data_IF_772885494512
#
_entry.id   IF_772885494512
#
_cell.length_a   1.000
_cell.length_b   1.000
_cell.length_c   1.000
_cell.angle_alpha   90.00
_cell.angle_beta   90.00
_cell.angle_gamma   90.00
#
_symmetry.space_group_name_H-M   'P 1'
#
loop_
_entity.id
_entity.type
_entity.pdbx_description
1 polymer ?
#
# COMPACT_ATOMS: atom_id res chain seq x y z
N UNK A 1 -33.80 57.59 47.19
CA UNK A 1 -33.02 58.98 45.97
C UNK A 1 -33.39 59.04 44.60
N UNK A 2 -33.76 60.08 44.47
CA UNK A 2 -33.91 60.24 42.86
C UNK A 2 -34.82 59.29 42.11
N UNK A 3 -36.17 59.66 41.76
CA UNK A 3 -36.66 61.21 40.61
C UNK A 3 -36.49 60.58 39.27
N UNK A 4 -37.33 60.26 38.83
CA UNK A 4 -37.40 61.05 37.49
C UNK A 4 -39.10 60.88 37.18
N UNK A 5 -39.91 61.41 37.43
CA UNK A 5 -41.36 61.88 36.35
C UNK A 5 -41.42 62.13 34.88
N UNK A 6 -42.19 61.29 33.88
CA UNK A 6 -42.19 61.75 32.74
C UNK A 6 -43.86 62.30 32.50
N UNK A 7 -43.92 63.26 32.62
CA UNK A 7 -45.36 63.58 31.86
C UNK A 7 -45.76 63.22 30.90
N UNK A 8 -47.35 62.73 30.49
CA UNK A 8 -47.93 62.61 29.50
C UNK A 8 -48.93 63.13 29.87
N UNK A 9 -49.55 64.65 29.47
CA UNK A 9 -50.26 65.68 29.70
C UNK A 9 -51.60 65.78 28.64
N UNK A 10 -52.02 64.36 29.53
CA UNK A 10 -54.30 64.46 28.77
C UNK A 10 -54.97 65.71 29.24
N UNK A 11 -55.19 65.97 27.84
CA UNK A 11 -55.70 67.38 28.09
C UNK A 11 -57.23 66.69 28.10
N UNK A 12 -57.95 67.34 29.22
CA UNK A 12 -59.05 66.68 28.59
C UNK A 12 -60.52 67.91 28.74
N UNK A 13 -60.47 68.12 27.38
CA UNK A 13 -61.93 68.99 26.83
C UNK A 13 -62.44 68.05 26.31
N UNK A 14 -64.10 68.59 26.37
CA UNK A 14 -65.38 67.37 26.70
C UNK A 14 -65.75 66.61 25.55
N UNK A 15 -66.52 65.95 26.23
CA UNK A 15 -67.53 64.65 25.74
C UNK A 15 -68.64 65.99 25.34
N UNK A 16 -69.32 65.99 23.82
CA UNK A 16 -70.61 66.31 23.50
C UNK A 16 -70.73 65.59 22.49
N UNK A 17 -71.57 65.33 21.81
CA UNK A 17 -72.56 64.86 20.29
C UNK A 17 -71.92 63.75 19.56
N UNK A 18 -72.49 62.04 20.10
CA UNK A 18 -73.16 61.54 19.51
C UNK A 18 -73.37 60.29 20.08
N UNK A 19 -75.07 60.69 20.93
CA UNK A 19 -75.60 59.13 21.77
C UNK A 19 -76.10 58.25 21.14
N UNK A 20 -76.54 58.59 19.89
CA UNK A 20 -77.48 58.22 18.85
C UNK A 20 -76.88 56.67 18.24
N UNK A 21 -75.88 56.59 18.00
CA UNK A 21 -75.07 55.31 17.25
C UNK A 21 -74.78 54.36 18.31
N UNK A 22 -74.85 54.74 19.36
CA UNK A 22 -73.97 53.68 20.69
C UNK A 22 -75.09 52.62 21.33
N UNK A 23 -76.43 53.33 21.07
CA UNK A 23 -77.44 52.03 22.01
C UNK A 23 -76.91 50.87 21.35
N UNK A 24 -77.19 50.61 19.91
CA UNK A 24 -77.44 49.79 18.78
C UNK A 24 -76.27 48.68 19.13
N UNK A 25 -75.27 49.14 19.33
CA UNK A 25 -73.71 48.33 19.47
C UNK A 25 -73.74 47.72 20.55
N UNK A 26 -74.60 48.52 21.95
CA UNK A 26 -74.29 47.75 23.39
C UNK A 26 -75.22 47.01 23.13
N UNK A 27 -76.19 46.81 22.89
CA UNK A 27 -77.53 46.10 22.45
C UNK A 27 -76.99 44.48 21.86
N UNK A 28 -76.34 44.37 20.56
CA UNK A 28 -75.67 43.64 19.81
C UNK A 28 -75.12 42.81 20.72
N UNK A 29 -73.43 43.53 21.59
CA UNK A 29 -72.99 42.62 22.48
C UNK A 29 -73.69 41.47 23.28
N UNK A 30 -74.98 42.52 23.67
CA UNK A 30 -75.66 41.81 24.87
C UNK A 30 -76.45 40.37 24.61
N UNK A 31 -77.26 40.67 23.21
CA UNK A 31 -77.51 39.76 22.11
C UNK A 31 -76.20 38.48 21.85
N UNK A 32 -75.37 39.12 21.49
CA UNK A 32 -73.94 38.23 20.85
C UNK A 32 -73.54 36.98 22.13
N UNK A 33 -73.71 37.95 23.80
CA UNK A 33 -73.41 37.31 25.07
C UNK A 33 -74.10 36.17 25.54
N UNK A 34 -75.91 36.96 25.24
CA UNK A 34 -76.91 35.79 25.44
C UNK A 34 -77.08 34.16 24.32
N UNK A 35 -76.61 34.62 22.89
CA UNK A 35 -76.24 33.85 22.21
C UNK A 35 -75.26 32.65 22.25
N UNK A 36 -74.23 33.22 23.51
CA UNK A 36 -72.81 32.66 23.74
C UNK A 36 -71.63 32.82 22.89
N UNK A 37 -71.93 33.71 21.41
CA UNK A 37 -71.22 33.82 20.51
C UNK A 37 -69.65 34.46 21.04
N UNK A 38 -69.94 35.11 22.27
CA UNK A 38 -69.12 35.59 23.11
C UNK A 38 -68.58 35.03 23.92
N UNK A 39 -67.14 34.48 24.06
CA UNK A 39 -66.41 34.08 25.27
C UNK A 39 -66.01 34.70 26.75
N UNK A 40 -67.02 34.25 27.62
CA UNK A 40 -67.44 34.55 29.02
C UNK A 40 -66.10 35.12 29.96
N UNK A 41 -65.59 34.02 29.83
CA UNK A 41 -64.51 33.01 30.90
C UNK A 41 -63.03 34.09 30.59
N UNK A 42 -62.39 34.73 29.77
CA UNK A 42 -61.73 35.60 29.78
C UNK A 42 -61.57 36.65 28.56
N UNK A 43 -60.96 38.23 29.21
CA UNK A 43 -60.34 39.29 28.38
C UNK A 43 -59.76 38.21 26.92
N UNK A 44 -60.17 38.94 25.69
CA UNK A 44 -59.33 38.42 24.99
C UNK A 44 -58.00 39.65 24.18
N UNK A 45 -57.02 39.00 25.56
CA UNK A 45 -55.64 39.20 25.40
C UNK A 45 -54.95 38.87 23.95
N UNK A 46 -54.05 39.72 23.36
CA UNK A 46 -53.67 38.65 22.43
C UNK A 46 -51.96 37.97 23.33
N UNK A 47 -51.78 36.91 23.44
CA UNK A 47 -51.17 36.02 24.57
C UNK A 47 -49.91 35.73 23.09
N UNK A 48 -48.97 36.55 23.15
CA UNK A 48 -47.68 36.17 22.51
C UNK A 48 -47.35 34.37 22.76
N UNK A 49 -47.85 33.61 21.68
CA UNK A 49 -46.99 32.32 21.49
C UNK A 49 -45.79 32.17 21.63
N UNK A 50 -45.37 32.06 22.94
CA UNK A 50 -43.97 31.51 23.32
C UNK A 50 -43.50 30.77 22.04
N UNK A 51 -41.95 30.91 21.50
CA UNK A 51 -41.18 30.56 20.61
C UNK A 51 -41.13 28.94 20.93
N UNK A 52 -41.49 28.16 20.11
CA UNK A 52 -40.89 26.38 20.66
C UNK A 52 -39.74 26.32 21.02
N UNK A 53 -39.53 25.06 22.02
CA UNK A 53 -38.20 25.30 22.27
C UNK A 53 -38.13 23.97 21.13
N UNK A 54 -36.39 24.26 20.77
CA UNK A 54 -35.97 23.87 20.11
C UNK A 54 -35.38 22.50 20.20
N UNK A 55 -34.66 22.04 21.70
CA UNK A 55 -34.19 21.07 21.72
C UNK A 55 -35.46 20.59 22.71
N UNK A 56 -36.11 19.37 22.44
CA UNK A 56 -36.96 19.16 23.16
C UNK A 56 -36.91 17.36 23.50
N UNK A 57 -36.14 17.33 24.66
CA UNK A 57 -35.59 16.09 25.17
C UNK A 57 -36.67 14.82 25.68
N UNK A 58 -37.63 15.54 26.26
CA UNK A 58 -38.73 14.78 26.98
C UNK A 58 -39.24 13.87 25.55
N UNK A 59 -39.75 14.63 24.01
CA UNK A 59 -40.39 14.40 22.90
C UNK A 59 -39.26 13.15 22.36
N UNK A 60 -38.02 13.69 22.49
CA UNK A 60 -36.35 12.44 21.84
C UNK A 60 -36.94 11.23 23.01
N UNK A 61 -36.95 11.05 24.24
CA UNK A 61 -36.46 10.31 25.08
C UNK A 61 -38.07 9.34 24.99
N UNK A 62 -38.96 9.79 24.52
CA UNK A 62 -40.72 9.46 24.41
C UNK A 62 -39.98 8.48 22.83
N UNK A 63 -39.59 8.67 21.66
CA UNK A 63 -39.54 8.76 20.90
C UNK A 63 -38.60 7.26 20.61
N UNK A 64 -37.35 7.49 21.78
CA UNK A 64 -36.10 6.31 21.96
C UNK A 64 -37.08 4.81 22.48
N UNK A 65 -37.96 5.51 23.53
CA UNK A 65 -38.80 4.24 24.36
C UNK A 65 -39.68 3.70 23.40
N UNK A 66 -40.01 4.39 22.00
CA UNK A 66 -41.04 3.86 20.93
C UNK A 66 -40.32 2.80 20.13
N UNK A 67 -39.46 3.04 19.88
CA UNK A 67 -38.26 2.38 18.73
C UNK A 67 -37.45 1.56 19.62
N UNK A 68 -37.15 1.76 20.33
CA UNK A 68 -36.43 0.74 21.49
C UNK A 68 -37.10 -0.76 21.58
N UNK A 69 -36.67 -2.10 21.05
CA UNK A 69 -36.93 -3.39 20.71
C UNK A 69 -36.12 -3.93 21.73
N UNK A 70 -36.79 -4.88 22.78
CA UNK A 70 -36.03 -5.85 23.72
C UNK A 70 -35.42 -6.77 22.81
N UNK A 71 -34.66 -6.93 22.28
CA UNK A 71 -33.89 -8.18 21.09
C UNK A 71 -32.80 -8.64 22.21
N UNK A 72 -32.42 -10.26 21.89
CA UNK A 72 -31.45 -10.93 21.91
C UNK A 72 -30.29 -9.67 21.45
N UNK A 73 -29.08 -9.86 22.02
CA UNK A 73 -27.86 -9.41 21.67
C UNK A 73 -27.29 -9.59 20.50
N UNK A 74 -27.63 -11.64 20.06
CA UNK A 74 -26.86 -12.23 18.66
C UNK A 74 -27.50 -11.99 17.90
N UNK A 75 -29.15 -10.71 17.52
CA UNK A 75 -29.89 -10.22 16.86
C UNK A 75 -29.52 -8.94 16.08
N UNK A 76 -28.76 -8.31 17.44
CA UNK A 76 -28.10 -6.88 17.04
C UNK A 76 -26.97 -6.92 17.11
N UNK A 77 -26.21 -7.60 17.83
CA UNK A 77 -24.18 -8.04 17.92
C UNK A 77 -23.56 -5.98 17.54
N UNK A 78 -24.65 -5.12 18.52
CA UNK A 78 -23.90 -4.15 19.01
C UNK A 78 -23.07 -3.92 19.94
N UNK A 79 -22.19 -3.01 19.66
CA UNK A 79 -21.23 -3.12 20.50
C UNK A 79 -20.58 -1.94 20.83
N UNK A 80 -20.49 -0.97 21.47
CA UNK A 80 -20.23 0.67 22.02
C UNK A 80 -19.27 0.50 22.57
N UNK A 81 -18.10 1.10 22.00
CA UNK A 81 -16.33 1.66 22.39
C UNK A 81 -16.23 3.20 22.48
N UNK A 82 -15.99 3.37 23.75
CA UNK A 82 -15.98 4.93 24.29
C UNK A 82 -14.16 5.01 23.55
N UNK A 83 -14.28 6.53 23.18
CA UNK A 83 -12.69 6.52 22.88
C UNK A 83 -12.18 8.22 22.95
N UNK A 84 -11.32 8.37 23.98
CA UNK A 84 -11.05 9.52 24.59
C UNK A 84 -10.16 10.24 23.84
N UNK A 85 -10.14 9.63 22.71
CA UNK A 85 -8.51 10.07 22.71
C UNK A 85 -8.99 11.06 21.07
N UNK A 86 -10.26 12.00 21.08
CA UNK A 86 -10.25 12.99 20.01
C UNK A 86 -9.96 14.03 19.91
N UNK A 87 -8.89 15.01 19.52
CA UNK A 87 -7.96 15.76 19.63
C UNK A 87 -8.08 16.58 18.66
N UNK A 88 -8.13 17.91 18.64
CA UNK A 88 -7.95 18.97 17.61
C UNK A 88 -7.58 18.54 16.38
N UNK A 89 -6.56 18.12 16.97
CA UNK A 89 -4.80 17.33 16.17
C UNK A 89 -5.03 16.53 14.78
N UNK A 90 -6.09 15.67 15.86
CA UNK A 90 -6.69 14.36 15.02
C UNK A 90 -7.46 14.27 14.01
N UNK A 91 -8.37 15.61 14.29
CA UNK A 91 -9.36 16.27 13.02
C UNK A 91 -9.02 16.52 12.26
N UNK A 92 -7.47 17.06 12.26
CA UNK A 92 -6.59 17.92 10.84
C UNK A 92 -5.86 16.83 10.39
N UNK A 93 -5.22 15.65 10.91
CA UNK A 93 -4.49 14.64 10.55
C UNK A 93 -5.39 13.42 10.03
N UNK A 94 -5.38 12.62 8.99
CA UNK A 94 -6.14 11.69 8.27
C UNK A 94 -5.41 10.12 8.61
N UNK A 95 -4.00 10.61 8.79
CA UNK A 95 -3.54 8.86 9.38
C UNK A 95 -3.99 8.72 10.97
N UNK A 96 -3.40 9.57 11.32
CA UNK A 96 -4.11 9.66 13.27
C UNK A 96 -5.68 8.96 13.61
N UNK A 97 -6.24 10.06 12.96
CA UNK A 97 -7.84 9.77 12.64
C UNK A 97 -7.81 8.34 11.93
N UNK A 98 -7.41 8.01 11.09
CA UNK A 98 -7.55 6.38 10.79
C UNK A 98 -7.43 5.52 11.38
N UNK A 99 -6.01 5.94 12.33
CA UNK A 99 -5.09 4.64 13.13
C UNK A 99 -6.69 4.75 14.52
N UNK A 100 -7.61 5.60 15.33
CA UNK A 100 -8.27 5.78 16.19
C UNK A 100 -9.42 4.62 15.82
N UNK A 101 -9.93 5.00 14.30
CA UNK A 101 -11.01 4.60 13.69
C UNK A 101 -10.43 2.61 13.68
N UNK A 102 -9.58 2.37 13.29
CA UNK A 102 -9.19 1.07 12.91
C UNK A 102 -9.01 0.10 14.44
N UNK A 103 -8.50 1.10 15.64
CA UNK A 103 -8.26 0.37 17.48
C UNK A 103 -9.71 0.22 17.62
N UNK A 104 -10.64 1.42 17.38
CA UNK A 104 -11.54 1.56 17.67
C UNK A 104 -12.85 -0.02 17.50
N UNK A 105 -12.14 0.16 16.36
CA UNK A 105 -12.79 -1.33 15.10
C UNK A 105 -12.62 -2.62 15.52
N UNK A 106 -11.15 -2.60 15.78
CA UNK A 106 -10.41 -3.77 16.50
C UNK A 106 -11.23 -3.99 17.90
N UNK A 107 -11.12 -3.25 18.62
CA UNK A 107 -11.95 -3.15 20.20
C UNK A 107 -12.87 -3.78 20.14
N UNK A 108 -13.72 -3.20 19.22
CA UNK A 108 -15.25 -3.32 18.97
C UNK A 108 -15.55 -5.21 19.02
N UNK A 109 -14.37 -5.36 17.66
CA UNK A 109 -14.35 -6.78 16.91
C UNK A 109 -14.31 -7.75 18.55
N UNK A 110 -13.01 -7.49 19.14
CA UNK A 110 -12.60 -8.38 20.63
C UNK A 110 -13.62 -8.82 21.31
N UNK A 111 -13.71 -7.47 21.94
CA UNK A 111 -15.80 -7.60 22.70
C UNK A 111 -16.87 -8.33 22.36
N UNK A 112 -16.91 -8.36 20.74
CA UNK A 112 -17.86 -9.73 20.22
C UNK A 112 -17.63 -10.63 19.89
N UNK A 113 -16.30 -10.99 19.44
CA UNK A 113 -15.55 -12.31 19.51
C UNK A 113 -15.91 -13.09 20.89
N UNK A 114 -15.48 -12.34 22.16
CA UNK A 114 -15.60 -12.88 23.20
C UNK A 114 -16.63 -13.46 23.64
N UNK A 115 -17.94 -11.92 23.45
CA UNK A 115 -19.39 -12.79 23.59
C UNK A 115 -20.06 -13.87 22.95
N UNK A 116 -19.55 -13.84 21.76
CA UNK A 116 -19.91 -14.98 20.90
C UNK A 116 -19.40 -16.07 21.13
N UNK A 117 -17.95 -16.49 21.52
CA UNK A 117 -17.93 -17.62 21.78
C UNK A 117 -17.93 -18.12 22.77
N UNK A 118 -18.78 -16.97 24.24
CA UNK A 118 -19.56 -17.63 25.43
C UNK A 118 -20.78 -17.99 24.57
N UNK A 119 -21.26 -17.57 23.76
CA UNK A 119 -22.35 -18.45 23.26
C UNK A 119 -22.94 -19.49 22.53
N UNK A 120 -20.71 -20.26 22.20
CA UNK A 120 -21.10 -21.15 21.51
C UNK A 120 -21.25 -20.94 20.00
N UNK A 121 -21.40 -19.52 19.40
CA UNK A 121 -21.19 -19.50 17.54
C UNK A 121 -20.04 -19.85 16.93
N UNK A 122 -19.97 -20.04 15.68
CA UNK A 122 -18.84 -20.04 14.74
C UNK A 122 -19.12 -18.62 14.71
N UNK A 123 -17.79 -18.56 14.58
CA UNK A 123 -17.42 -16.59 14.13
C UNK A 123 -16.54 -16.80 12.95
N UNK A 124 -15.80 -18.02 12.40
CA UNK A 124 -14.74 -17.63 11.38
C UNK A 124 -15.06 -18.33 10.41
N UNK A 125 -15.43 -17.88 8.82
CA UNK A 125 -15.68 -18.47 7.57
C UNK A 125 -14.34 -19.36 7.57
N UNK A 126 -14.86 -20.63 7.47
CA UNK A 126 -13.53 -21.85 7.24
C UNK A 126 -13.38 -21.68 5.77
N UNK A 127 -12.28 -21.84 5.36
CA UNK A 127 -11.54 -21.90 4.01
C UNK A 127 -12.50 -22.67 2.86
N UNK A 128 -13.23 -23.74 3.35
CA UNK A 128 -14.07 -24.87 2.15
C UNK A 128 -15.19 -24.43 1.96
N UNK A 129 -15.35 -23.16 2.60
CA UNK A 129 -16.98 -22.54 2.44
C UNK A 129 -16.88 -21.29 1.32
N UNK A 130 -17.72 -21.60 0.00
CA UNK A 130 -17.69 -20.92 -0.73
C UNK A 130 -18.87 -20.42 -0.83
N UNK A 131 -19.41 -18.88 -0.90
CA UNK A 131 -20.59 -18.22 -0.46
C UNK A 131 -20.29 -16.68 -1.77
N UNK A 132 -21.25 -16.23 -2.16
CA UNK A 132 -21.04 -14.94 -2.89
C UNK A 132 -20.15 -13.89 -1.87
N UNK A 133 -19.10 -13.57 -2.27
CA UNK A 133 -18.03 -12.24 -1.24
C UNK A 133 -18.67 -11.20 -1.82
N UNK A 134 -18.60 -9.99 -1.43
CA UNK A 134 -18.98 -8.58 -1.83
C UNK A 134 -17.99 -7.91 -2.91
N UNK A 135 -16.77 -8.70 -3.12
CA UNK A 135 -15.75 -8.06 -3.83
C UNK A 135 -15.16 -9.43 -4.94
N UNK A 136 -15.76 -9.26 -6.15
CA UNK A 136 -15.44 -10.31 -7.31
C UNK A 136 -13.86 -9.34 -7.85
N UNK A 137 -13.28 -8.92 -7.41
CA UNK A 137 -12.27 -8.37 -8.35
C UNK A 137 -10.55 -8.41 -7.64
N UNK A 138 -10.71 -9.29 -6.69
CA UNK A 138 -9.50 -9.23 -5.84
C UNK A 138 -8.47 -9.58 -6.21
N UNK A 139 -8.07 -10.43 -7.30
CA UNK A 139 -7.12 -11.09 -8.20
C UNK A 139 -6.57 -9.49 -9.13
N UNK A 140 -7.35 -8.55 -9.68
CA UNK A 140 -6.73 -7.68 -10.11
C UNK A 140 -6.11 -6.95 -9.17
N UNK A 141 -6.59 -6.79 -7.47
CA UNK A 141 -5.93 -5.97 -6.89
C UNK A 141 -4.69 -6.90 -5.99
N UNK A 142 -4.38 -7.96 -6.01
CA UNK A 142 -3.31 -8.48 -5.89
C UNK A 142 -2.32 -8.26 -7.01
N UNK A 143 -2.50 -8.53 -8.13
CA UNK A 143 -1.58 -8.00 -9.49
C UNK A 143 -1.87 -6.99 -9.34
N UNK A 144 -1.99 -5.78 -9.28
CA UNK A 144 -1.68 -4.47 -9.08
C UNK A 144 -0.64 -4.69 -7.92
N UNK A 145 -0.63 -4.87 -6.88
CA UNK A 145 0.24 -5.01 -5.68
C UNK A 145 1.35 -5.49 -6.06
N UNK A 146 1.55 -7.14 -6.74
CA UNK A 146 2.77 -7.53 -7.33
C UNK A 146 3.28 -6.16 -8.40
N UNK A 147 3.23 -5.53 -9.23
CA UNK A 147 3.60 -5.45 -10.11
C UNK A 147 4.03 -3.49 -9.61
N UNK A 148 3.35 -3.07 -8.39
CA UNK A 148 3.81 -2.19 -7.26
C UNK A 148 5.52 -2.43 -7.20
N UNK A 149 5.53 -3.46 -6.55
CA UNK A 149 6.31 -4.34 -5.77
C UNK A 149 7.36 -4.64 -6.97
N UNK A 150 7.27 -4.97 -8.18
CA UNK A 150 8.48 -5.68 -9.07
C UNK A 150 8.93 -4.30 -9.65
N UNK A 151 8.45 -3.05 -9.59
CA UNK A 151 8.68 -1.84 -10.25
C UNK A 151 9.50 -1.44 -9.06
N UNK A 152 9.26 -1.61 -7.83
CA UNK A 152 9.93 -1.16 -6.79
C UNK A 152 11.34 -1.64 -6.51
N UNK A 153 11.51 -2.74 -6.89
CA UNK A 153 12.83 -4.10 -7.22
C UNK A 153 13.91 -3.58 -8.21
N UNK A 154 12.84 -2.87 -9.31
CA UNK A 154 13.57 -2.80 -11.19
C UNK A 154 14.23 -1.39 -10.03
N UNK A 155 13.58 -0.40 -9.40
CA UNK A 155 14.41 1.34 -8.92
C UNK A 155 15.27 0.89 -7.96
N UNK A 156 15.54 -0.11 -7.30
CA UNK A 156 16.35 -0.25 -6.33
C UNK A 156 17.82 -0.96 -6.83
N UNK A 157 17.34 -2.00 -8.02
CA UNK A 157 18.25 -2.48 -8.89
C UNK A 157 19.23 -1.88 -9.56
N UNK A 158 18.42 -0.80 -10.37
CA UNK A 158 19.27 0.23 -11.58
C UNK A 158 19.67 1.18 -10.45
N UNK A 159 19.18 1.31 -9.27
CA UNK A 159 20.05 2.43 -8.53
C UNK A 159 21.74 1.99 -7.90
N UNK A 160 21.16 0.51 -7.62
CA UNK A 160 22.42 -0.10 -7.17
C UNK A 160 23.81 -0.57 -7.89
N UNK A 161 23.15 -0.64 -9.37
CA UNK A 161 23.80 -0.95 -11.10
C UNK A 161 24.57 0.46 -11.12
N UNK A 162 23.88 1.85 -10.74
CA UNK A 162 24.13 2.97 -11.26
C UNK A 162 25.55 3.09 -10.26
N UNK A 163 25.47 3.01 -8.74
CA UNK A 163 26.42 2.87 -7.79
C UNK A 163 27.55 2.11 -8.25
N UNK A 164 26.90 1.09 -8.38
CA UNK A 164 28.58 -0.25 -9.05
C UNK A 164 29.49 0.96 -10.71
N UNK A 165 28.56 1.12 -11.13
CA UNK A 165 29.11 1.70 -12.39
C UNK A 165 30.15 2.71 -12.38
N UNK A 166 29.72 3.59 -11.38
CA UNK A 166 30.40 5.12 -10.93
C UNK A 166 31.72 4.60 -10.10
N UNK A 167 31.47 3.59 -9.21
CA UNK A 167 32.84 3.14 -8.15
C UNK A 167 34.19 2.24 -9.25
N UNK A 168 33.29 1.25 -9.96
CA UNK A 168 34.12 0.71 -11.67
C UNK A 168 34.86 1.73 -12.17
N UNK A 169 34.15 2.61 -12.82
CA UNK A 169 34.73 3.83 -13.01
C UNK A 169 35.79 5.11 -12.69
N UNK A 170 35.58 4.47 -11.02
CA UNK A 170 36.39 5.75 -10.39
C UNK A 170 37.76 4.65 -10.19
N UNK A 171 37.40 3.26 -10.06
CA UNK A 171 38.97 2.11 -9.73
C UNK A 171 39.46 2.14 -11.52
N UNK A 172 38.84 2.48 -12.58
CA UNK A 172 39.36 2.15 -13.83
C UNK A 172 40.16 3.79 -13.99
N UNK A 173 40.16 4.53 -13.29
CA UNK A 173 40.87 6.32 -14.12
C UNK A 173 41.84 5.75 -12.79
N UNK A 174 41.33 5.57 -11.50
CA UNK A 174 42.98 5.20 -10.43
C UNK A 174 43.93 4.45 -10.95
N UNK A 175 43.59 3.37 -11.73
CA UNK A 175 44.65 2.21 -12.43
C UNK A 175 45.39 2.73 -13.30
N UNK A 176 44.41 3.47 -14.10
CA UNK A 176 45.16 4.17 -15.65
C UNK A 176 45.93 5.05 -14.77
N UNK A 177 45.52 6.11 -14.01
CA UNK A 177 46.74 7.40 -13.54
C UNK A 177 47.82 6.38 -12.74
N UNK A 178 47.73 5.62 -11.87
CA UNK A 178 48.95 4.28 -10.97
C UNK A 178 49.64 4.02 -12.58
N UNK A 179 49.32 3.79 -13.27
CA UNK A 179 50.36 3.01 -14.56
C UNK A 179 50.82 4.02 -15.49
N UNK A 180 50.18 5.85 -15.32
CA UNK A 180 50.92 6.74 -16.01
C UNK A 180 51.94 7.16 -15.04
N UNK A 181 51.79 6.85 -13.67
CA UNK A 181 52.76 7.36 -12.91
C UNK A 181 53.94 6.73 -12.90
N UNK A 182 53.82 5.42 -12.63
CA UNK A 182 54.95 4.41 -12.98
C UNK A 182 55.33 4.55 -14.19
N UNK A 183 54.92 4.85 -15.16
CA UNK A 183 55.84 4.83 -16.60
C UNK A 183 56.87 6.29 -16.74
N UNK A 184 55.81 7.60 -15.41
CA UNK A 184 56.55 8.30 -15.57
C UNK A 184 57.78 8.33 -15.12
N UNK A 185 57.96 7.68 -13.51
CA UNK A 185 58.60 6.91 -12.85
C UNK A 185 60.20 5.94 -13.61
N UNK A 186 59.24 5.47 -14.32
CA UNK A 186 60.44 4.57 -15.32
C UNK A 186 61.10 5.23 -16.28
N UNK A 187 60.19 6.38 -16.63
CA UNK A 187 61.23 7.26 -17.85
C UNK A 187 61.92 8.15 -17.72
N UNK A 188 61.79 8.52 -16.58
CA UNK A 188 62.86 9.46 -15.83
C UNK A 188 63.81 8.65 -15.04
N UNK A 189 63.56 7.29 -14.52
CA UNK A 189 64.80 6.60 -13.94
C UNK A 189 65.98 5.84 -15.45
N UNK A 190 65.00 6.17 -16.54
CA UNK A 190 65.79 5.70 -17.97
C UNK A 190 66.68 6.96 -18.31
N UNK A 191 65.68 8.14 -18.09
CA UNK A 191 66.32 9.18 -18.93
C UNK A 191 67.57 9.74 -17.59
N UNK A 192 67.79 9.57 -16.17
CA UNK A 192 69.10 9.51 -15.66
C UNK A 192 70.06 8.34 -15.56
N UNK A 193 69.84 6.98 -16.12
CA UNK A 193 70.58 6.29 -16.55
C UNK A 193 71.52 6.89 -18.22
N UNK A 194 70.85 7.18 -18.72
CA UNK A 194 71.40 7.48 -20.32
C UNK A 194 72.30 9.09 -20.19
N UNK A 195 71.75 9.67 -18.42
CA UNK A 195 73.09 10.39 -18.33
C UNK A 195 74.11 10.32 -17.32
N UNK A 196 74.27 9.03 -17.23
CA UNK A 196 75.83 8.16 -16.66
C UNK A 196 75.34 8.23 -15.19
N UNK A 197 73.99 8.00 -14.73
CA UNK A 197 73.84 7.72 -13.09
C UNK A 197 73.16 6.15 -12.91
N UNK A 198 73.76 4.91 -13.14
CA UNK A 198 73.72 3.77 -13.05
C UNK A 198 72.53 3.37 -11.92
N UNK A 199 73.18 3.80 -10.77
CA UNK A 199 72.37 2.73 -9.75
C UNK A 199 71.07 3.31 -9.49
N UNK A 200 70.44 4.14 -9.65
CA UNK A 200 68.77 3.83 -9.40
C UNK A 200 68.44 3.14 -10.56
N UNK A 201 68.16 3.06 -11.89
CA UNK A 201 67.34 2.13 -12.45
C UNK A 201 67.78 0.68 -12.43
N UNK A 202 69.16 0.24 -11.84
CA UNK A 202 69.59 -0.79 -11.39
C UNK A 202 68.37 -1.54 -10.18
N UNK A 203 68.73 -0.66 -9.08
CA UNK A 203 68.14 -0.81 -8.02
C UNK A 203 66.27 -1.06 -8.44
N UNK A 204 65.71 -0.38 -9.33
CA UNK A 204 64.20 -0.53 -9.35
C UNK A 204 63.85 -2.39 -10.60
N UNK A 205 64.95 -2.35 -11.29
CA UNK A 205 64.90 -3.74 -12.24
C UNK A 205 65.05 -5.03 -11.47
N UNK A 206 66.02 -4.71 -10.17
CA UNK A 206 66.30 -6.02 -9.12
C UNK A 206 65.14 -6.43 -8.55
N UNK A 207 64.18 -4.97 -7.80
CA UNK A 207 62.99 -5.21 -7.24
C UNK A 207 62.04 -5.93 -7.86
N UNK A 208 61.98 -5.83 -9.39
CA UNK A 208 60.63 -5.92 -10.06
C UNK A 208 61.11 -7.90 -10.32
N UNK A 209 62.80 -8.26 -10.44
CA UNK A 209 62.55 -9.40 -11.31
C UNK A 209 62.04 -10.44 -9.15
N UNK A 210 62.41 -10.01 -8.41
CA UNK A 210 62.16 -10.58 -6.84
C UNK A 210 61.16 -10.89 -6.73
N UNK A 211 60.15 -9.94 -7.28
CA UNK A 211 58.43 -10.01 -7.32
C UNK A 211 57.92 -10.65 -8.03
N UNK A 212 58.59 -11.03 -9.31
CA UNK A 212 58.50 -12.10 -10.29
C UNK A 212 58.62 -13.67 -10.13
N UNK A 213 59.52 -13.67 -9.58
CA UNK A 213 60.32 -15.29 -8.99
C UNK A 213 59.38 -15.67 -7.06
N UNK A 214 58.77 -14.69 -6.87
CA UNK A 214 57.45 -15.16 -5.77
C UNK A 214 56.43 -15.51 -6.16
N UNK A 215 56.12 -15.15 -7.28
CA UNK A 215 54.76 -15.47 -7.76
C UNK A 215 54.89 -17.18 -8.87
N UNK A 216 56.03 -17.85 -9.21
CA UNK A 216 56.18 -18.72 -9.56
C UNK A 216 56.40 -19.79 -8.45
N UNK A 217 56.18 -19.38 -7.18
CA UNK A 217 56.27 -20.49 -6.00
C UNK A 217 55.21 -20.95 -5.22
N UNK A 218 53.71 -20.55 -5.78
CA UNK A 218 52.54 -21.00 -4.92
C UNK A 218 52.89 -22.29 -5.57
N UNK A 219 52.87 -23.72 -4.53
CA UNK A 219 52.70 -25.07 -4.88
C UNK A 219 51.44 -24.93 -4.19
N UNK A 220 50.68 -24.72 -5.26
CA UNK A 220 48.93 -24.97 -4.51
C UNK A 220 49.09 -26.69 -4.35
N UNK A 221 48.77 -27.84 -3.54
CA UNK A 221 47.94 -28.94 -3.29
C UNK A 221 46.44 -29.13 -4.04
N UNK A 222 46.03 -29.82 -4.62
CA UNK A 222 44.79 -30.46 -4.73
C UNK A 222 44.51 -30.72 -5.62
N UNK A 223 44.06 -31.40 -6.29
CA UNK A 223 43.14 -32.25 -7.36
C UNK A 223 42.00 -30.95 -8.03
N UNK A 224 41.67 -31.18 -9.23
CA UNK A 224 40.57 -31.70 -10.11
C UNK A 224 40.13 -30.34 -10.05
N UNK A 225 40.69 -29.05 -11.43
CA UNK A 225 39.61 -28.28 -12.53
C UNK A 225 40.37 -27.76 -13.15
N UNK A 226 41.34 -28.85 -13.89
CA UNK A 226 41.66 -28.22 -15.52
C UNK A 226 40.83 -29.03 -16.36
N UNK A 227 39.18 -28.61 -16.26
CA UNK A 227 38.07 -29.33 -17.24
C UNK A 227 37.54 -28.32 -17.72
N UNK A 228 37.53 -26.88 -17.21
CA UNK A 228 36.34 -25.94 -17.84
C UNK A 228 36.65 -24.75 -18.71
N UNK A 229 38.36 -24.89 -18.90
CA UNK A 229 38.98 -23.65 -19.73
C UNK A 229 38.83 -24.30 -20.90
N UNK A 230 39.00 -25.84 -21.14
CA UNK A 230 38.86 -26.10 -22.73
C UNK A 230 37.37 -26.02 -23.10
N UNK A 231 36.10 -26.14 -22.90
CA UNK A 231 34.58 -25.79 -23.29
C UNK A 231 34.98 -24.08 -23.83
N UNK A 232 35.54 -23.12 -23.30
CA UNK A 232 35.81 -21.90 -24.16
C UNK A 232 36.42 -21.78 -25.37
N UNK A 233 37.46 -22.91 -25.37
CA UNK A 233 38.45 -22.58 -26.60
C UNK A 233 37.42 -23.42 -27.11
N UNK A 234 37.32 -24.88 -26.89
CA UNK A 234 36.41 -25.19 -28.21
C UNK A 234 34.98 -24.70 -28.47
N UNK A 235 34.04 -24.33 -27.81
CA UNK A 235 33.00 -23.77 -28.23
C UNK A 235 33.60 -22.27 -29.31
N UNK A 236 34.94 -21.34 -29.19
CA UNK A 236 35.16 -20.17 -29.80
C UNK A 236 35.72 -21.28 -31.47
N UNK A 237 36.62 -22.14 -31.29
CA UNK A 237 37.21 -22.69 -32.12
C UNK A 237 35.61 -23.33 -32.79
N UNK A 238 34.84 -23.82 -32.49
CA UNK A 238 33.76 -24.47 -33.46
C UNK A 238 32.77 -23.35 -34.22
N UNK A 239 33.03 -22.00 -33.06
CA UNK A 239 32.03 -20.65 -33.61
C UNK A 239 32.96 -20.03 -34.96
N UNK A 240 34.70 -20.19 -35.12
CA UNK A 240 35.46 -19.75 -35.78
C UNK A 240 36.95 -19.95 -35.98
N UNK A 241 36.24 -21.53 -35.68
CA UNK A 241 37.90 -22.05 -36.09
C UNK A 241 38.10 -22.54 -37.60
N UNK A 242 38.62 -22.06 -38.81
CA UNK A 242 38.86 -22.50 -40.09
C UNK A 242 38.98 -23.95 -40.23
N UNK A 243 38.37 -24.79 -39.62
CA UNK A 243 39.03 -26.15 -39.83
C UNK A 243 37.44 -26.62 -39.61
N UNK A 244 36.48 -26.60 -38.85
CA UNK A 244 35.60 -27.92 -38.56
C UNK A 244 34.59 -28.06 -39.44
N UNK A 245 33.52 -28.79 -39.49
CA UNK A 245 32.99 -29.81 -40.66
C UNK A 245 31.60 -28.65 -40.64
N UNK A 246 31.79 -27.91 -41.54
CA UNK A 246 30.43 -27.09 -42.52
C UNK A 246 29.56 -27.68 -43.14
N UNK A 247 29.86 -28.76 -43.87
CA UNK A 247 29.37 -29.84 -44.82
C UNK A 247 28.28 -29.98 -44.10
N UNK A 248 27.67 -29.95 -43.38
CA UNK A 248 26.28 -30.86 -42.63
C UNK A 248 25.36 -29.41 -42.08
N UNK A 249 25.77 -28.73 -41.43
CA UNK A 249 24.69 -28.10 -40.30
C UNK A 249 24.01 -27.53 -41.16
N UNK A 250 23.66 -27.54 -42.44
CA UNK A 250 22.63 -26.91 -43.48
C UNK A 250 21.39 -28.35 -43.93
N UNK A 251 21.96 -29.20 -43.38
CA UNK A 251 20.75 -30.52 -43.46
C UNK A 251 19.62 -30.24 -42.69
N UNK A 252 18.31 -30.69 -42.64
CA UNK A 252 17.19 -30.37 -41.82
C UNK A 252 17.60 -32.47 -40.70
N UNK A 253 17.44 -31.48 -39.55
CA UNK A 253 17.57 -33.10 -39.08
C UNK A 253 15.88 -33.16 -38.33
N UNK A 254 15.86 -34.28 -37.96
CA UNK A 254 14.34 -34.58 -37.31
C UNK A 254 13.93 -33.41 -36.11
N UNK A 255 14.57 -32.59 -35.56
CA UNK A 255 14.62 -31.51 -34.23
C UNK A 255 14.11 -30.51 -35.29
N UNK A 256 14.32 -30.19 -36.16
CA UNK A 256 14.25 -28.90 -37.30
C UNK A 256 12.88 -28.85 -37.79
N UNK A 257 11.77 -29.73 -37.59
CA UNK A 257 10.53 -29.62 -37.82
C UNK A 257 9.50 -28.71 -36.88
N UNK A 258 9.77 -29.07 -35.55
CA UNK A 258 9.01 -28.52 -34.68
C UNK A 258 9.61 -27.18 -33.97
N UNK A 259 9.86 -26.63 -34.55
CA UNK A 259 10.59 -24.73 -34.54
C UNK A 259 9.52 -23.87 -34.53
N UNK A 260 8.32 -24.35 -35.70
CA UNK A 260 7.30 -23.35 -35.34
C UNK A 260 5.97 -23.64 -34.66
N UNK A 261 6.27 -23.71 -33.17
CA UNK A 261 5.62 -23.74 -32.18
C UNK A 261 5.78 -22.91 -31.36
N UNK A 262 5.14 -21.62 -31.30
CA UNK A 262 4.94 -20.41 -30.46
C UNK A 262 5.39 -19.92 -29.03
N UNK A 263 5.90 -18.46 -29.01
CA UNK A 263 7.20 -18.25 -28.26
C UNK A 263 6.37 -18.46 -26.66
N UNK A 264 6.19 -19.49 -26.18
CA UNK A 264 5.91 -19.80 -24.54
C UNK A 264 6.39 -21.27 -24.14
N UNK A 265 6.81 -21.94 -25.18
CA UNK A 265 6.94 -23.38 -24.83
C UNK A 265 8.81 -23.81 -24.40
N UNK A 266 9.26 -22.87 -24.38
CA UNK A 266 10.57 -22.95 -24.01
C UNK A 266 11.06 -23.56 -22.75
N UNK A 267 10.35 -23.09 -21.46
CA UNK A 267 10.07 -23.01 -20.30
C UNK A 267 10.17 -24.35 -19.48
N UNK A 268 9.46 -25.17 -20.59
CA UNK A 268 8.63 -26.67 -19.49
C UNK A 268 10.32 -27.52 -20.05
N UNK A 269 11.40 -26.86 -20.87
CA UNK A 269 12.40 -28.47 -21.34
C UNK A 269 13.67 -28.36 -20.11
N UNK A 270 13.90 -27.49 -19.52
CA UNK A 270 15.35 -27.36 -18.72
C UNK A 270 15.13 -28.37 -17.19
N UNK A 271 13.77 -28.91 -17.03
CA UNK A 271 13.39 -29.61 -15.90
C UNK A 271 13.57 -31.18 -16.11
N UNK A 272 14.54 -31.86 -16.61
CA UNK A 272 14.35 -32.97 -16.45
C UNK A 272 15.61 -34.17 -17.37
N UNK A 273 16.68 -33.82 -17.03
CA UNK A 273 18.31 -34.97 -16.99
C UNK A 273 18.42 -35.15 -15.03
N UNK A 274 17.77 -36.58 -15.37
CA UNK A 274 18.25 -37.42 -14.55
C UNK A 274 18.69 -38.44 -15.26
N UNK A 275 20.04 -38.64 -14.64
CA UNK A 275 20.73 -40.11 -14.99
C UNK A 275 19.91 -41.54 -14.48
N UNK A 276 19.50 -42.46 -15.57
CA UNK A 276 18.57 -43.93 -15.32
C UNK A 276 18.88 -44.51 -15.50
N UNK A 277 19.86 -45.96 -15.01
CA UNK A 277 20.36 -46.82 -15.62
C UNK A 277 19.27 -47.43 -16.87
N UNK A 278 19.33 -47.96 -18.23
CA UNK A 278 19.10 -49.05 -18.89
C UNK A 278 18.30 -50.35 -18.09
N UNK A 279 17.33 -50.76 -17.67
CA UNK A 279 17.02 -51.99 -17.55
C UNK A 279 15.79 -52.40 -18.73
N UNK A 280 16.24 -52.97 -19.54
CA UNK A 280 15.32 -53.28 -20.89
C UNK A 280 14.31 -54.46 -19.48
N UNK A 281 12.96 -53.97 -20.59
CA UNK A 281 11.99 -55.25 -19.88
C UNK A 281 11.18 -55.78 -21.28
N UNK A 282 11.24 -56.39 -20.91
CA UNK A 282 10.79 -57.78 -22.11
C UNK A 282 9.38 -57.86 -22.18
N UNK A 283 8.83 -57.75 -23.76
CA UNK A 283 7.08 -57.48 -23.90
C UNK A 283 7.02 -59.01 -23.73
N UNK A 284 6.27 -60.32 -22.51
CA UNK A 284 5.72 -60.76 -22.45
C UNK A 284 4.35 -60.64 -22.75
N UNK A 285 3.32 -60.90 -23.80
CA UNK A 285 1.98 -61.21 -23.95
C UNK A 285 1.31 -62.39 -22.99
N UNK A 286 0.47 -61.92 -22.04
CA UNK A 286 -0.47 -63.15 -21.74
C UNK A 286 -1.44 -63.67 -22.22
N UNK A 287 -1.07 -64.73 -23.37
CA UNK A 287 -2.59 -65.70 -23.93
C UNK A 287 -3.49 -66.01 -22.39
N UNK A 288 -4.91 -65.65 -22.67
CA UNK A 288 -6.60 -66.05 -21.47
C UNK A 288 -5.94 -67.71 -22.36
N UNK A 289 -6.32 -68.26 -21.11
CA UNK A 289 -7.44 -69.69 -21.68
C UNK A 289 -7.87 -69.40 -20.08
#
# INVERSE_FOLDING_TARGET
>A
MSTTDVDVNARILPAIESEEESSDSDRELQIAFDEGLLKTDKLNYIVEKKRPIINKKAELEDKIKKLAMNLAWLETLDVEVNNDHLNEKVLSDDFEREIIFYKQAEKAAQIAISRLREMGVRIFRPTDYYAEMIRQRMAEIEESKQKLEAIRRIREEKKFAAKVQKKAGFISCFVIERKQSEKKILAEAVKKHRKGVKSHLDAMLNNTRRIQDTEVGIKRSEKGRMREKRFRRIARDKKFGFGGQKKRSKKNNKNSFEEFATPGSLARRLKGHHFGAHVLKSHAKARKR
#
